data_IF_148001970511
#
_entry.id   IF_148001970511
#
_cell.length_a   1.000
_cell.length_b   1.000
_cell.length_c   1.000
_cell.angle_alpha   90.00
_cell.angle_beta   90.00
_cell.angle_gamma   90.00
#
_symmetry.space_group_name_H-M   'P 1'
#
loop_
_entity.id
_entity.type
_entity.pdbx_description
1 polymer ?
#
# COMPACT_ATOMS: atom_id res chain seq x y z
N UNK A 1 14.43 6.00 -1.89
CA UNK A 1 14.62 5.91 -3.23
C UNK A 1 13.19 5.44 -3.73
N UNK A 2 12.47 4.33 -3.86
CA UNK A 2 10.92 4.03 -4.42
C UNK A 2 9.61 4.98 -3.90
N UNK A 3 9.51 5.32 -2.65
CA UNK A 3 8.83 5.90 -2.23
C UNK A 3 9.37 7.19 -1.86
N UNK A 4 9.95 7.77 -2.54
CA UNK A 4 10.81 9.26 -1.88
C UNK A 4 10.69 9.30 -0.90
N UNK A 5 11.39 8.51 -0.18
CA UNK A 5 11.61 8.77 1.68
C UNK A 5 10.19 8.92 2.13
N UNK A 6 9.01 8.22 1.97
CA UNK A 6 7.93 8.20 2.41
C UNK A 6 7.55 9.86 2.64
N UNK A 7 7.77 10.70 1.45
CA UNK A 7 7.25 11.86 1.63
C UNK A 7 5.84 12.35 1.75
N UNK A 8 5.49 13.06 2.34
CA UNK A 8 3.97 13.55 2.54
C UNK A 8 2.99 13.90 1.44
N UNK A 9 3.51 14.13 0.24
CA UNK A 9 3.16 14.13 -0.94
C UNK A 9 2.99 13.06 -1.45
N UNK A 10 3.78 11.54 -1.35
CA UNK A 10 3.41 9.82 -1.78
C UNK A 10 2.05 9.55 -0.93
N UNK A 11 1.42 9.85 -0.13
CA UNK A 11 0.51 9.19 0.82
C UNK A 11 -0.64 9.29 -0.17
N UNK A 12 -0.83 7.86 -0.31
CA UNK A 12 -2.37 7.48 -0.99
C UNK A 12 -2.98 7.62 -0.36
N UNK A 13 -2.93 7.12 1.47
CA UNK A 13 -3.96 6.62 2.45
C UNK A 13 -3.29 6.32 3.59
N UNK A 14 -4.12 6.87 4.68
CA UNK A 14 -3.75 6.43 5.90
C UNK A 14 -5.01 6.48 7.19
N UNK A 15 -4.87 5.40 8.04
CA UNK A 15 -5.81 4.97 8.86
C UNK A 15 -5.05 3.90 10.09
N UNK A 16 -6.09 3.32 10.92
CA UNK A 16 -5.42 3.06 12.33
C UNK A 16 -4.47 1.77 12.28
N UNK A 17 -4.14 1.43 10.69
CA UNK A 17 -3.90 0.24 10.20
C UNK A 17 -2.56 0.67 9.73
N UNK A 18 -2.04 2.17 9.63
CA UNK A 18 -0.46 2.64 8.96
C UNK A 18 -1.20 3.38 8.08
N UNK A 19 0.42 3.55 7.00
CA UNK A 19 -0.35 4.72 6.01
C UNK A 19 0.37 4.06 5.06
N UNK A 20 0.14 4.22 3.57
CA UNK A 20 0.67 3.90 2.28
C UNK A 20 0.54 4.69 1.49
N UNK A 21 2.08 4.40 1.08
CA UNK A 21 2.77 5.36 -0.37
C UNK A 21 2.49 4.96 -1.61
N UNK A 22 2.75 6.04 -2.46
CA UNK A 22 3.20 5.42 -3.92
C UNK A 22 4.96 5.46 -4.05
N UNK A 23 5.02 4.44 -4.68
CA UNK A 23 6.53 3.91 -5.31
C UNK A 23 6.33 3.51 -6.52
N UNK A 24 7.95 3.09 -7.04
CA UNK A 24 8.32 3.12 -8.39
C UNK A 24 9.72 2.09 -8.45
N UNK A 25 9.08 1.08 -8.91
CA UNK A 25 10.18 0.11 -9.22
C UNK A 25 10.43 -0.44 -10.43
N UNK A 26 11.44 -1.00 -10.82
CA UNK A 26 11.60 -1.93 -11.96
C UNK A 26 11.23 -2.58 -11.89
N UNK A 27 10.37 -3.31 -13.08
CA UNK A 27 9.40 -4.16 -13.42
C UNK A 27 10.37 -6.06 -12.83
N UNK A 28 11.59 -5.78 -13.42
CA UNK A 28 12.13 -7.42 -13.45
C UNK A 28 12.95 -7.29 -11.94
N UNK A 29 13.78 -6.25 -12.01
CA UNK A 29 15.15 -6.30 -10.98
C UNK A 29 14.42 -5.75 -10.01
N UNK A 30 13.09 -5.47 -9.55
CA UNK A 30 12.39 -5.07 -8.28
C UNK A 30 13.07 -3.45 -7.58
N UNK A 31 14.10 -3.26 -8.07
CA UNK A 31 14.95 -2.08 -7.92
C UNK A 31 14.18 -0.95 -7.65
N UNK A 32 14.41 -0.09 -6.82
CA UNK A 32 13.90 1.63 -6.81
C UNK A 32 14.16 2.25 -7.86
N UNK A 33 13.23 2.99 -8.73
CA UNK A 33 13.27 3.62 -9.89
C UNK A 33 13.02 4.95 -9.56
N UNK A 34 12.89 5.62 -10.52
CA UNK A 34 12.60 7.53 -10.46
C UNK A 34 11.31 7.39 -10.66
N UNK A 35 10.44 8.40 -10.12
CA UNK A 35 8.87 8.54 -10.34
C UNK A 35 8.48 8.95 -11.98
N UNK A 36 7.44 8.31 -11.92
CA UNK A 36 7.19 7.63 -13.39
C UNK A 36 7.80 7.00 -14.51
N UNK A 37 9.00 5.92 -13.77
CA UNK A 37 9.61 5.32 -14.45
C UNK A 37 9.40 3.62 -13.91
N UNK A 38 9.00 2.91 -14.66
CA UNK A 38 9.24 1.64 -13.88
C UNK A 38 7.89 1.15 -14.20
N UNK A 39 7.29 -0.38 -12.76
CA UNK A 39 6.37 -0.10 -12.28
C UNK A 39 6.13 0.29 -11.10
N UNK A 40 4.58 0.90 -11.05
CA UNK A 40 3.73 1.62 -9.80
C UNK A 40 3.25 0.51 -8.64
N UNK A 41 4.05 0.96 -7.41
CA UNK A 41 3.67 0.00 -5.95
C UNK A 41 2.92 0.90 -5.08
N UNK A 42 2.14 -0.11 -4.48
CA UNK A 42 1.43 0.56 -2.86
C UNK A 42 2.28 0.04 -2.14
N UNK A 43 3.08 1.12 -0.91
CA UNK A 43 4.05 0.29 0.09
C UNK A 43 3.10 0.90 1.27
N UNK A 44 2.46 -0.03 1.79
CA UNK A 44 1.65 -0.06 3.19
C UNK A 44 2.99 0.04 4.61
N UNK A 45 3.16 1.03 4.86
CA UNK A 45 3.95 0.78 6.21
C UNK A 45 2.73 0.71 7.29
N UNK A 46 3.18 -0.39 8.15
CA UNK A 46 2.24 -0.42 9.35
C UNK A 46 2.55 0.25 10.55
N UNK A 47 1.86 0.66 11.06
CA UNK A 47 1.92 1.45 12.38
C UNK A 47 2.69 0.37 13.56
N UNK A 48 3.51 0.88 14.08
CA UNK A 48 4.48 0.32 15.33
C UNK A 48 4.05 0.16 17.08
N UNK A 49 2.80 -0.56 16.17
CA UNK A 49 1.93 -0.23 18.32
C UNK A 49 1.89 -2.23 18.66
N UNK A 50 3.16 -2.09 18.75
CA UNK A 50 3.50 -3.24 19.80
C UNK A 50 3.17 -4.58 18.90
N UNK A 51 2.76 -5.28 20.01
CA UNK A 51 1.92 -7.05 19.83
C UNK A 51 0.84 -7.04 18.72
N UNK A 52 0.28 -6.17 18.34
CA UNK A 52 -1.16 -5.99 18.05
C UNK A 52 -0.73 -5.86 16.22
N UNK A 53 0.26 -5.23 16.13
CA UNK A 53 0.60 -4.72 15.04
C UNK A 53 1.78 -6.30 14.21
N UNK A 54 2.65 -6.75 15.44
CA UNK A 54 3.16 -7.65 14.83
C UNK A 54 2.60 -8.88 14.73
N UNK A 55 1.16 -9.42 15.00
CA UNK A 55 0.28 -10.08 14.76
C UNK A 55 -0.70 -9.56 13.59
N UNK A 56 -0.71 -8.61 12.97
CA UNK A 56 -1.76 -8.42 11.98
C UNK A 56 -0.81 -8.25 10.86
N UNK A 57 0.68 -8.14 11.08
CA UNK A 57 1.74 -8.25 9.75
C UNK A 57 1.39 -9.96 9.72
N UNK A 58 1.58 -10.79 10.89
CA UNK A 58 2.04 -12.45 10.56
C UNK A 58 0.62 -12.69 9.75
N UNK A 59 -0.30 -12.52 10.08
CA UNK A 59 -1.69 -12.47 9.32
C UNK A 59 -1.57 -11.98 7.96
N UNK A 60 -0.89 -10.71 7.48
CA UNK A 60 -1.27 -10.57 5.96
C UNK A 60 -0.01 -11.20 5.75
N UNK A 61 1.11 -11.68 5.76
CA UNK A 61 1.96 -12.26 5.25
C UNK A 61 1.41 -13.75 5.17
N UNK A 62 0.99 -14.36 5.77
CA UNK A 62 0.78 -15.79 6.01
C UNK A 62 -0.77 -16.18 5.20
N UNK A 63 -1.43 -14.82 4.98
CA UNK A 63 -2.64 -15.56 3.86
C UNK A 63 -2.15 -14.59 2.65
N UNK A 64 -1.91 -13.36 2.63
CA UNK A 64 -1.90 -12.55 1.04
C UNK A 64 -0.56 -12.71 0.52
N UNK A 65 0.22 -13.85 1.06
CA UNK A 65 1.29 -14.36 0.21
C UNK A 65 1.04 -15.92 -0.06
N UNK A 66 -0.30 -16.50 0.01
CA UNK A 66 -0.88 -17.12 -0.38
C UNK A 66 -1.63 -17.23 -1.63
N UNK A 67 -2.69 -16.05 -1.66
CA UNK A 67 -3.73 -15.75 -2.44
C UNK A 67 -3.16 -15.15 -3.71
N UNK A 68 -3.53 -15.77 -4.54
CA UNK A 68 -3.27 -15.24 -5.98
C UNK A 68 -4.52 -15.10 -6.75
N UNK A 69 -5.61 -13.88 -6.53
CA UNK A 69 -6.83 -13.79 -7.28
C UNK A 69 -6.99 -12.61 -8.13
N UNK A 70 -7.61 -12.87 -9.29
CA UNK A 70 -7.68 -11.63 -10.15
C UNK A 70 -8.85 -10.35 -9.59
N UNK A 71 -8.93 -11.02 -8.52
CA UNK A 71 -9.90 -9.95 -8.00
C UNK A 71 -9.34 -9.44 -6.20
N UNK A 72 -7.75 -9.61 -5.95
CA UNK A 72 -7.17 -9.47 -4.86
C UNK A 72 -6.02 -8.43 -5.40
N UNK A 73 -5.61 -7.16 -4.31
CA UNK A 73 -4.88 -6.62 -5.07
C UNK A 73 -3.35 -7.77 -4.57
N UNK A 74 -2.45 -7.97 -5.68
CA UNK A 74 -1.14 -8.62 -5.96
C UNK A 74 -0.55 -7.90 -4.78
N UNK A 75 0.18 -8.87 -4.06
CA UNK A 75 1.30 -8.71 -2.99
C UNK A 75 2.63 -8.89 -3.98
N UNK A 76 3.54 -8.12 -4.22
CA UNK A 76 4.46 -7.98 -4.60
C UNK A 76 6.06 -8.31 -3.72
N UNK A 77 5.70 -8.31 -2.50
CA UNK A 77 7.39 -8.22 -1.91
C UNK A 77 6.86 -7.58 -0.24
N UNK A 78 7.18 -8.32 0.58
CA UNK A 78 7.42 -7.22 1.99
C UNK A 78 8.70 -6.94 2.39
N UNK A 79 8.91 -6.02 3.24
CA UNK A 79 10.23 -5.38 4.23
C UNK A 79 10.00 -5.48 5.56
N UNK A 80 11.08 -6.53 6.05
CA UNK A 80 11.22 -6.03 7.43
C UNK A 80 12.56 -6.19 8.12
N UNK A 81 12.93 -4.82 8.21
CA UNK A 81 14.10 -4.21 8.85
C UNK A 81 13.77 -3.49 9.94
N UNK A 82 14.33 -4.08 11.38
CA UNK A 82 14.30 -3.35 12.60
C UNK A 82 12.90 -3.77 13.10
N UNK A 83 12.35 -1.81 13.37
CA UNK A 83 10.94 -2.07 13.95
C UNK A 83 9.80 -1.50 12.87
N UNK A 84 10.90 -1.54 11.40
CA UNK A 84 10.34 -1.14 10.25
C UNK A 84 9.35 -2.71 9.72
N UNK A 85 8.09 -2.52 9.34
CA UNK A 85 7.23 -3.61 8.75
C UNK A 85 6.51 -2.56 7.51
N UNK A 86 6.92 -3.23 6.26
CA UNK A 86 6.54 -2.74 4.70
C UNK A 86 6.01 -3.58 4.30
N UNK A 87 4.43 -3.51 3.42
CA UNK A 87 3.97 -4.35 2.44
C UNK A 87 4.16 -3.88 1.11
N UNK A 88 4.36 -4.26 0.47
CA UNK A 88 4.39 -3.83 -1.26
C UNK A 88 3.44 -4.48 -2.12
N UNK A 89 2.47 -3.72 -2.61
CA UNK A 89 1.48 -4.18 -3.19
C UNK A 89 1.47 -3.38 -4.90
N UNK A 90 1.00 -4.50 -5.86
CA UNK A 90 0.61 -3.68 -6.72
C UNK A 90 -0.14 -2.13 -7.10
N UNK A 91 0.17 -1.03 -7.63
CA UNK A 91 -0.90 0.04 -7.33
C UNK A 91 -2.34 -0.09 -7.72
N UNK A 92 -3.20 0.31 -7.42
CA UNK A 92 -5.17 0.18 -8.14
C UNK A 92 -4.78 1.71 -8.82
N UNK A 93 -4.68 1.79 -9.52
CA UNK A 93 -4.96 3.79 -10.16
C UNK A 93 -6.21 3.90 -10.07
N UNK A 94 -7.62 3.13 -9.82
CA UNK A 94 -9.01 3.13 -9.50
C UNK A 94 -9.27 3.61 -8.29
N UNK A 95 -8.45 3.20 -7.04
CA UNK A 95 -8.44 3.55 -6.11
C UNK A 95 -8.81 2.44 -5.16
N UNK A 96 -9.33 2.65 -3.71
CA UNK A 96 -10.00 1.68 -2.75
C UNK A 96 -11.64 1.94 -3.69
N UNK A 97 -12.00 0.53 -2.72
CA UNK A 97 -13.73 0.35 -3.07
C UNK A 97 -14.56 1.21 -2.64
N UNK A 98 -13.99 1.76 -1.22
CA UNK A 98 -14.29 3.00 -0.42
C UNK A 98 -14.73 4.31 -1.87
N UNK A 99 -13.95 4.94 -2.27
CA UNK A 99 -13.62 5.32 -3.06
C UNK A 99 -14.64 5.31 -4.23
N UNK A 100 -15.05 4.69 -4.99
CA UNK A 100 -15.69 4.07 -5.75
C UNK A 100 -17.64 4.17 -5.11
N UNK A 101 -17.60 3.34 -3.99
CA UNK A 101 -18.69 3.76 -3.09
C UNK A 101 -19.16 4.77 -2.32
N UNK A 102 -18.35 5.76 -1.87
CA UNK A 102 -19.30 6.65 -0.97
C UNK A 102 -18.72 8.33 -1.82
N UNK A 103 -18.11 7.97 -2.96
CA UNK A 103 -18.44 9.36 -4.20
C UNK A 103 -18.93 9.77 -4.28
N UNK A 104 -20.38 8.86 -4.42
CA UNK A 104 -22.14 8.73 -4.73
C UNK A 104 -22.70 10.11 -3.63
N UNK A 105 -22.44 10.39 -2.64
CA UNK A 105 -23.16 10.74 -1.70
C UNK A 105 -22.91 12.19 -1.27
N UNK A 106 -21.78 13.01 -1.26
CA UNK A 106 -21.46 13.82 -1.34
C UNK A 106 -22.21 14.87 -2.42
N UNK A 107 -22.31 14.60 -3.47
CA UNK A 107 -23.54 15.56 -4.16
C UNK A 107 -24.38 16.15 -3.94
N UNK A 108 -25.37 15.28 -2.77
CA UNK A 108 -26.62 15.78 -2.09
C UNK A 108 -26.51 16.63 -0.79
N UNK A 109 -26.38 17.51 -0.73
CA UNK A 109 -26.91 18.70 0.26
C UNK A 109 -26.16 19.98 0.09
N UNK A 110 -27.00 20.71 -1.11
CA UNK A 110 -26.98 21.90 -1.17
C UNK A 110 -28.32 22.48 -1.81
N UNK A 111 -29.15 23.23 -0.44
CA UNK A 111 -29.95 23.43 -0.98
C UNK A 111 -30.74 24.29 0.87
#
# INVERSE_FOLDING_TARGET
MATRNFRPDSVLGEGGFGSVFKGWIDEHSLSATKPGTGLVIAVKRLNQEGLQGHREWLAEINYLGQLHHPNLVKLIGYCVEDEQRLLVYEFMPKGSMENHLFRSEIYISSS
#
